data_IF_646458384109
#
_entry.id   IF_646458384109
#
_cell.length_a   1.000
_cell.length_b   1.000
_cell.length_c   1.000
_cell.angle_alpha   90.00
_cell.angle_beta   90.00
_cell.angle_gamma   90.00
#
_symmetry.space_group_name_H-M   'P 1'
#
loop_
_entity.id
_entity.type
_entity.pdbx_description
1 polymer ?
#
# COMPACT_ATOMS: atom_id res chain seq x y z
N UNK A 1 6.81 4.28 17.67
CA UNK A 1 7.11 4.02 16.14
C UNK A 1 6.29 4.56 15.20
N UNK A 2 6.03 5.36 14.17
CA UNK A 2 4.83 5.79 13.44
C UNK A 2 4.24 4.69 12.81
N UNK A 3 2.90 4.09 13.34
CA UNK A 3 2.18 3.35 12.09
C UNK A 3 1.53 3.75 11.49
N UNK A 4 0.66 2.99 10.17
CA UNK A 4 -0.31 3.26 9.26
C UNK A 4 -1.35 2.42 9.98
N UNK A 5 -2.57 3.38 10.34
CA UNK A 5 -3.81 2.12 10.20
C UNK A 5 -4.81 3.03 9.16
N UNK A 6 -5.61 2.08 8.71
CA UNK A 6 -6.60 2.21 8.19
C UNK A 6 -8.04 1.71 8.20
N UNK A 7 -8.90 2.46 8.18
CA UNK A 7 -10.88 2.41 8.53
C UNK A 7 -10.96 2.70 7.48
N UNK A 8 -12.58 1.89 7.32
CA UNK A 8 -13.49 2.01 6.33
C UNK A 8 -14.42 3.54 6.63
N UNK A 9 -14.83 4.31 6.09
CA UNK A 9 -15.26 5.54 6.45
C UNK A 9 -16.45 5.87 5.35
N UNK A 10 -17.80 6.50 5.40
CA UNK A 10 -18.39 6.28 5.18
C UNK A 10 -19.01 7.72 4.77
N UNK A 11 -18.50 8.95 4.00
CA UNK A 11 -19.02 10.06 3.78
C UNK A 11 -20.65 9.91 3.49
N UNK A 12 -21.07 11.60 3.56
CA UNK A 12 -22.27 11.60 3.03
C UNK A 12 -22.53 12.20 1.90
N UNK A 13 -23.71 12.46 1.01
CA UNK A 13 -23.54 12.35 -0.27
C UNK A 13 -23.26 13.93 -0.48
N UNK A 14 -23.09 14.89 0.58
CA UNK A 14 -22.54 16.27 0.68
C UNK A 14 -21.08 15.97 0.84
N UNK A 15 -20.72 14.95 1.96
CA UNK A 15 -19.53 14.75 2.27
C UNK A 15 -18.54 14.49 0.85
N UNK A 16 -19.23 14.03 0.05
CA UNK A 16 -18.58 12.94 -0.91
C UNK A 16 -18.64 14.20 -2.54
N UNK A 17 -19.42 15.04 -2.19
CA UNK A 17 -19.00 16.18 -3.12
C UNK A 17 -18.03 16.95 -2.99
N UNK A 18 -17.94 17.60 -1.30
CA UNK A 18 -16.71 18.27 -1.27
C UNK A 18 -15.28 17.40 -0.91
N UNK A 19 -15.70 15.98 -0.85
CA UNK A 19 -14.02 15.47 -1.24
C UNK A 19 -13.76 15.06 -3.21
N UNK A 20 -15.14 15.19 -3.42
CA UNK A 20 -14.55 14.81 -4.64
C UNK A 20 -13.90 16.59 -5.16
N UNK A 21 -14.58 17.76 -4.98
CA UNK A 21 -13.62 18.59 -4.93
C UNK A 21 -12.08 19.00 -4.56
N UNK A 22 -12.54 18.34 -3.19
CA UNK A 22 -10.57 18.22 -3.03
C UNK A 22 -9.85 17.34 -3.38
N UNK A 23 -10.58 16.35 -4.08
CA UNK A 23 -9.26 15.43 -4.48
C UNK A 23 -9.06 16.07 -6.09
N UNK A 24 -10.42 16.84 -6.89
CA UNK A 24 -10.20 17.80 -7.75
C UNK A 24 -8.57 18.83 -7.98
N UNK A 25 -8.68 19.51 -7.30
CA UNK A 25 -7.69 20.65 -5.94
C UNK A 25 -6.68 19.79 -5.75
N UNK A 26 -6.68 18.96 -5.27
CA UNK A 26 -5.31 18.28 -5.06
C UNK A 26 -4.42 18.30 -6.29
N UNK A 27 -5.28 17.20 -7.00
CA UNK A 27 -4.64 16.70 -8.51
C UNK A 27 -4.52 18.11 -9.00
N UNK A 28 -4.83 19.31 -9.43
CA UNK A 28 -4.78 20.32 -9.95
C UNK A 28 -3.38 20.89 -9.50
N UNK A 29 -3.23 21.23 -8.41
CA UNK A 29 -2.09 21.54 -7.27
C UNK A 29 -1.04 21.11 -7.78
N UNK A 30 -1.23 19.80 -7.81
CA UNK A 30 0.37 19.25 -7.96
C UNK A 30 0.36 19.04 -9.39
N UNK A 31 -0.04 18.96 -10.19
CA UNK A 31 0.15 19.08 -11.80
C UNK A 31 0.64 20.27 -12.43
N UNK A 32 0.20 21.28 -11.82
CA UNK A 32 0.26 22.62 -12.20
C UNK A 32 1.77 23.14 -11.89
N UNK A 33 2.00 22.73 -10.79
CA UNK A 33 3.42 23.22 -10.09
C UNK A 33 4.30 22.04 -10.81
N UNK A 34 3.98 20.71 -10.77
CA UNK A 34 4.81 19.77 -11.83
C UNK A 34 4.68 20.52 -12.71
N UNK A 35 4.05 21.12 -13.82
CA UNK A 35 4.38 21.59 -15.06
C UNK A 35 5.26 22.93 -14.94
N UNK A 36 5.17 23.78 -14.05
CA UNK A 36 5.77 25.06 -14.02
C UNK A 36 7.23 24.73 -13.51
N UNK A 37 7.72 23.79 -12.45
CA UNK A 37 9.22 23.38 -12.48
C UNK A 37 9.68 22.62 -13.46
N UNK A 38 8.79 22.07 -13.93
CA UNK A 38 9.27 21.26 -15.27
C UNK A 38 9.95 22.36 -16.38
N UNK A 39 8.86 23.25 -16.22
CA UNK A 39 9.48 24.91 -17.37
C UNK A 39 10.57 25.92 -16.83
N UNK A 40 10.02 25.77 -15.62
CA UNK A 40 11.93 25.85 -15.21
C UNK A 40 13.09 25.59 -15.30
N UNK A 41 12.85 24.57 -14.82
CA UNK A 41 14.14 23.65 -15.05
C UNK A 41 14.68 23.55 -16.85
N UNK A 42 13.98 23.83 -17.83
CA UNK A 42 14.34 24.16 -19.19
C UNK A 42 14.27 25.27 -19.29
N UNK A 43 14.27 26.43 -18.66
CA UNK A 43 15.05 27.66 -18.98
C UNK A 43 16.20 27.47 -18.01
N UNK A 44 16.60 26.98 -17.57
CA UNK A 44 17.88 26.58 -16.58
C UNK A 44 17.26 27.30 -14.96
N UNK A 45 16.36 27.68 -14.99
CA UNK A 45 16.12 28.57 -13.23
C UNK A 45 15.69 26.65 -12.30
N UNK A 46 15.86 27.17 -10.90
CA UNK A 46 15.47 26.31 -10.01
C UNK A 46 14.40 26.79 -9.65
N UNK A 47 12.93 25.60 -9.22
CA UNK A 47 12.16 26.28 -8.72
C UNK A 47 11.69 25.31 -7.21
N UNK A 48 12.04 25.51 -5.94
CA UNK A 48 12.01 24.63 -5.29
C UNK A 48 10.69 24.33 -4.04
N UNK A 49 10.31 23.86 -2.84
CA UNK A 49 9.40 23.70 -2.70
C UNK A 49 8.67 25.37 -1.99
N UNK A 50 9.25 26.06 -1.52
CA UNK A 50 8.94 27.53 -0.90
C UNK A 50 8.31 28.05 -2.06
N UNK A 51 8.89 28.48 -2.96
CA UNK A 51 8.40 29.37 -4.76
C UNK A 51 7.30 28.55 -4.58
N UNK A 52 7.40 27.16 -4.91
CA UNK A 52 6.00 26.45 -5.13
C UNK A 52 4.61 27.09 -4.26
N UNK A 53 5.13 26.86 -2.95
CA UNK A 53 4.03 27.41 -1.75
C UNK A 53 3.33 28.65 -2.04
N UNK A 54 4.71 29.80 -2.09
CA UNK A 54 4.19 30.89 -2.36
C UNK A 54 3.33 31.49 -3.67
N UNK A 55 3.91 30.34 -5.05
CA UNK A 55 3.21 30.60 -5.96
C UNK A 55 1.77 29.84 -5.66
N UNK A 56 1.39 29.08 -5.24
CA UNK A 56 -0.06 28.58 -4.73
C UNK A 56 -0.69 29.46 -3.81
N UNK A 57 0.19 30.00 -2.71
CA UNK A 57 -0.67 31.41 -2.25
C UNK A 57 -1.07 32.61 -3.13
N UNK A 58 -0.25 32.96 -4.40
CA UNK A 58 -0.66 33.67 -5.31
C UNK A 58 -1.64 33.34 -6.16
N UNK A 59 -1.99 31.93 -6.50
CA UNK A 59 -2.75 31.57 -7.38
C UNK A 59 -4.36 31.17 -6.69
N UNK A 60 -4.30 31.25 -5.49
CA UNK A 60 -5.88 31.09 -4.49
C UNK A 60 -6.30 32.68 -4.38
N UNK A 61 -5.49 34.07 -4.48
CA UNK A 61 -5.91 35.31 -5.17
C UNK A 61 -6.22 35.76 -6.20
N UNK A 62 -5.42 34.86 -7.33
CA UNK A 62 -6.40 35.26 -8.51
C UNK A 62 -7.62 34.68 -9.00
N UNK A 63 -8.54 35.43 -9.09
CA UNK A 63 -10.32 35.01 -9.43
C UNK A 63 -10.41 34.22 -10.29
N UNK A 64 -9.83 34.11 -11.08
CA UNK A 64 -9.70 32.42 -12.09
C UNK A 64 -9.84 31.50 -11.33
N UNK A 65 -8.70 31.55 -9.97
CA UNK A 65 -9.13 29.78 -9.10
C UNK A 65 -9.27 29.84 -8.18
N UNK A 66 -10.20 31.45 -7.82
CA UNK A 66 -10.86 30.99 -6.25
C UNK A 66 -11.72 30.07 -6.00
N UNK A 67 -11.98 29.11 -6.97
CA UNK A 67 -12.70 28.47 -6.36
C UNK A 67 -11.48 26.91 -5.64
N UNK A 68 -10.38 26.95 -5.45
CA UNK A 68 -9.52 26.53 -4.74
C UNK A 68 -9.57 26.67 -3.45
N UNK A 69 -10.28 28.33 -2.88
CA UNK A 69 -10.78 28.23 -1.86
C UNK A 69 -11.90 27.66 -0.95
N UNK A 70 -12.76 26.85 -1.78
CA UNK A 70 -13.84 26.37 -1.83
C UNK A 70 -13.31 24.80 -0.51
N UNK A 71 -11.82 24.29 -1.20
CA UNK A 71 -11.82 23.44 0.02
C UNK A 71 -10.33 24.03 0.69
N UNK A 72 -10.23 22.91 1.93
CA UNK A 72 -9.21 22.95 3.00
C UNK A 72 -7.81 23.33 2.07
N UNK A 73 -7.14 24.62 2.64
CA UNK A 73 -5.64 24.78 2.31
C UNK A 73 -4.62 23.61 2.44
N UNK A 74 -4.96 22.54 3.69
CA UNK A 74 -3.93 21.66 4.41
C UNK A 74 -3.46 20.37 2.95
N UNK A 75 -4.87 20.13 2.16
CA UNK A 75 -4.38 18.79 1.33
C UNK A 75 -3.98 19.82 0.39
N UNK A 76 -3.94 20.70 -0.43
CA UNK A 76 -3.30 21.62 -1.61
C UNK A 76 -1.57 21.91 -1.02
N UNK A 77 -1.23 22.21 0.34
CA UNK A 77 0.27 22.31 0.33
C UNK A 77 1.13 21.10 0.51
N UNK A 78 -0.22 19.89 1.57
CA UNK A 78 0.59 18.58 1.55
C UNK A 78 0.71 17.79 0.01
N UNK A 79 -0.13 18.17 -1.08
CA UNK A 79 0.14 17.88 -2.56
C UNK A 79 1.13 18.80 -3.00
N UNK A 80 1.67 19.83 -2.67
CA UNK A 80 3.25 20.05 -2.96
C UNK A 80 4.68 19.53 -2.14
N UNK A 81 4.18 19.00 -0.86
CA UNK A 81 5.22 18.57 -0.06
C UNK A 81 5.32 16.64 -0.53
N UNK A 82 4.13 16.08 -1.43
CA UNK A 82 4.29 14.96 -2.11
C UNK A 82 4.90 15.10 -3.21
N UNK A 83 4.93 16.17 -4.24
CA UNK A 83 5.53 16.67 -5.82
C UNK A 83 6.59 16.50 -4.83
N UNK A 84 7.26 17.68 -3.64
CA UNK A 84 8.55 17.27 -3.16
C UNK A 84 9.16 16.48 -2.99
N UNK A 85 8.43 15.20 -2.12
CA UNK A 85 9.04 14.28 -2.37
C UNK A 85 8.90 13.44 -3.27
N UNK A 86 7.98 13.37 -4.92
CA UNK A 86 8.81 12.48 -5.73
C UNK A 86 9.95 13.28 -6.44
N UNK A 87 10.05 14.60 -6.38
CA UNK A 87 11.61 15.01 -7.08
C UNK A 87 12.47 14.66 -6.31
N UNK A 88 12.66 14.66 -4.73
CA UNK A 88 13.59 14.25 -3.85
C UNK A 88 13.69 12.83 -4.71
N UNK A 89 12.98 11.57 -4.16
CA UNK A 89 13.14 9.99 -4.79
C UNK A 89 13.58 9.86 -6.58
N UNK A 90 13.40 10.90 -7.35
CA UNK A 90 13.73 11.01 -8.52
C UNK A 90 15.39 11.04 -8.44
N UNK A 91 15.68 12.02 -7.64
CA UNK A 91 17.13 12.45 -7.52
C UNK A 91 17.99 11.18 -7.14
N UNK A 92 17.57 10.85 -6.05
CA UNK A 92 18.08 9.92 -5.39
C UNK A 92 17.97 8.34 -5.37
N UNK A 93 17.65 8.55 -7.47
CA UNK A 93 17.25 7.15 -8.36
C UNK A 93 16.62 5.97 -7.70
N UNK A 94 15.42 6.30 -6.86
CA UNK A 94 14.44 5.05 -6.13
C UNK A 94 13.17 5.31 -7.21
N UNK A 95 13.16 6.24 -8.01
CA UNK A 95 12.07 6.29 -8.69
C UNK A 95 12.17 7.23 -9.91
N UNK A 96 11.74 6.67 -11.08
CA UNK A 96 11.40 7.59 -12.47
C UNK A 96 11.02 8.87 -12.14
N UNK A 97 10.64 9.89 -13.03
CA UNK A 97 10.69 11.57 -13.38
C UNK A 97 8.76 11.67 -12.52
N UNK A 98 8.78 12.39 -11.42
CA UNK A 98 7.70 12.38 -11.04
C UNK A 98 6.62 12.76 -12.84
N UNK A 99 5.29 11.77 -12.32
CA UNK A 99 4.60 12.14 -13.36
C UNK A 99 2.72 12.37 -13.08
N UNK A 100 1.99 13.17 -13.95
CA UNK A 100 0.81 13.81 -13.90
C UNK A 100 -0.05 12.87 -13.27
N UNK A 101 -0.66 13.63 -12.02
CA UNK A 101 -1.63 12.73 -11.91
C UNK A 101 -3.10 12.55 -12.54
N UNK A 102 -3.84 11.69 -12.58
CA UNK A 102 -4.95 11.50 -13.89
C UNK A 102 -6.25 11.48 -12.99
N UNK A 103 -7.03 11.67 -13.15
CA UNK A 103 -8.56 11.62 -12.38
C UNK A 103 -8.84 10.26 -12.80
N UNK A 104 -8.68 9.20 -13.04
CA UNK A 104 -8.88 7.86 -12.95
C UNK A 104 -7.99 7.70 -11.98
N UNK A 105 -6.62 7.75 -11.57
CA UNK A 105 -5.95 7.12 -10.24
C UNK A 105 -6.18 7.31 -9.24
N UNK A 106 -5.42 7.45 -8.28
CA UNK A 106 -5.50 7.64 -6.90
C UNK A 106 -6.10 8.98 -6.43
N UNK A 107 -7.31 8.39 -6.20
CA UNK A 107 -7.49 9.92 -5.16
C UNK A 107 -7.39 10.30 -3.78
N UNK A 108 -6.88 10.94 -3.15
CA UNK A 108 -6.66 10.74 -1.96
C UNK A 108 -6.00 12.65 -1.47
N UNK A 109 -7.10 12.85 -0.43
CA UNK A 109 -6.55 14.15 0.71
C UNK A 109 -6.01 14.17 1.86
N UNK A 110 -4.87 14.49 2.16
CA UNK A 110 -4.01 14.28 3.11
C UNK A 110 -4.57 15.95 4.56
N UNK A 111 -4.16 15.35 5.67
CA UNK A 111 -4.59 16.34 6.24
C UNK A 111 -3.24 16.17 7.39
N UNK A 112 -2.85 16.91 7.58
CA UNK A 112 -1.92 17.43 8.93
C UNK A 112 -2.91 17.47 10.42
N UNK A 113 -1.87 17.81 11.11
CA UNK A 113 -2.59 18.07 12.85
C UNK A 113 -3.63 19.27 12.86
N UNK A 114 -3.17 20.48 11.80
CA UNK A 114 -4.04 21.35 11.79
C UNK A 114 -5.51 21.59 11.01
N UNK A 115 -6.03 20.27 10.38
CA UNK A 115 -6.18 19.88 8.91
C UNK A 115 -7.93 19.04 10.29
N UNK A 116 -7.72 18.19 10.96
CA UNK A 116 -8.02 17.33 11.69
C UNK A 116 -8.17 17.76 13.46
N UNK A 117 -9.28 17.74 13.73
CA UNK A 117 -9.73 17.05 15.11
C UNK A 117 -10.17 15.93 15.43
N UNK A 118 -9.56 14.80 15.91
CA UNK A 118 -9.66 13.56 16.92
C UNK A 118 -9.39 13.94 18.35
N UNK A 119 -10.40 13.33 18.87
CA UNK A 119 -11.37 13.12 19.97
C UNK A 119 -11.12 11.53 20.40
N UNK A 120 -10.08 11.20 21.03
CA UNK A 120 -9.78 9.86 21.29
C UNK A 120 -10.57 9.16 22.56
N UNK A 121 -11.26 9.82 23.16
CA UNK A 121 -12.36 8.98 24.18
C UNK A 121 -13.42 8.40 23.85
N UNK A 122 -14.02 9.05 22.69
CA UNK A 122 -14.81 9.06 21.47
C UNK A 122 -15.07 8.55 20.58
N UNK A 123 -13.62 8.61 19.72
CA UNK A 123 -13.43 8.15 18.65
C UNK A 123 -13.70 8.80 17.67
N UNK A 124 -13.83 10.17 17.56
CA UNK A 124 -14.56 10.90 16.75
C UNK A 124 -13.37 11.45 16.01
N UNK A 125 -13.47 12.28 14.31
CA UNK A 125 -12.83 12.84 13.81
C UNK A 125 -13.45 13.59 13.09
N UNK A 126 -13.03 14.79 13.39
CA UNK A 126 -13.74 16.31 12.48
C UNK A 126 -12.12 16.42 11.23
N UNK A 127 -12.97 16.51 10.07
CA UNK A 127 -12.01 17.03 9.39
C UNK A 127 -12.45 18.99 8.84
N UNK A 128 -11.16 19.41 8.39
CA UNK A 128 -11.49 20.97 8.26
C UNK A 128 -12.96 20.64 6.92
N UNK A 129 -13.48 21.54 6.64
CA UNK A 129 -14.31 22.33 5.68
C UNK A 129 -15.42 20.88 5.11
N UNK A 130 -14.90 19.73 5.94
CA UNK A 130 -15.60 18.23 5.73
C UNK A 130 -16.40 18.12 7.20
N UNK A 131 -16.51 18.51 7.91
CA UNK A 131 -16.81 18.08 9.19
C UNK A 131 -16.84 16.74 9.83
N UNK A 132 -17.61 16.15 11.28
CA UNK A 132 -17.66 14.89 11.52
C UNK A 132 -17.82 13.76 10.46
N UNK A 133 -16.74 12.70 10.12
CA UNK A 133 -16.82 11.65 9.52
C UNK A 133 -16.96 10.81 9.96
N UNK A 134 -18.36 9.71 9.44
CA UNK A 134 -18.36 8.39 9.74
C UNK A 134 -17.46 7.33 9.72
N UNK A 135 -16.87 6.71 10.67
CA UNK A 135 -15.66 5.78 10.62
C UNK A 135 -15.98 4.82 11.14
N UNK A 136 -15.87 3.52 10.53
CA UNK A 136 -16.08 2.24 11.27
C UNK A 136 -14.73 1.44 11.76
N UNK A 137 -14.64 1.95 13.48
CA UNK A 137 -13.67 1.13 14.11
C UNK A 137 -13.34 -0.10 14.08
N UNK A 138 -12.50 -0.48 13.58
CA UNK A 138 -11.82 -1.86 13.99
C UNK A 138 -11.14 -2.14 15.23
N UNK A 139 -10.43 -0.75 15.36
CA UNK A 139 -9.52 -0.72 16.92
C UNK A 139 -10.04 0.15 17.44
N UNK A 140 -9.43 0.18 18.76
CA UNK A 140 -9.06 1.55 19.42
C UNK A 140 -7.88 2.21 18.91
N UNK A 141 -8.05 3.51 18.45
CA UNK A 141 -6.94 4.52 18.39
C UNK A 141 -6.39 5.00 19.92
N UNK A 142 -5.42 4.82 20.60
CA UNK A 142 -4.79 5.27 21.70
C UNK A 142 -4.37 6.72 21.63
N UNK A 143 -3.92 7.43 20.60
CA UNK A 143 -3.37 8.21 20.88
C UNK A 143 -3.70 9.32 19.56
N UNK A 144 -3.90 10.61 19.79
CA UNK A 144 -3.56 11.72 18.78
C UNK A 144 -2.73 11.20 17.33
N UNK A 145 -3.56 11.31 16.26
CA UNK A 145 -2.99 10.88 14.81
C UNK A 145 -2.40 12.09 14.77
N UNK A 146 -1.07 11.74 13.75
CA UNK A 146 -0.32 12.80 13.12
C UNK A 146 -0.51 13.69 11.80
N UNK A 147 -1.29 12.64 11.17
CA UNK A 147 -2.09 12.69 9.68
C UNK A 147 -2.97 12.07 9.67
N UNK A 148 -4.16 12.36 8.59
CA UNK A 148 -5.40 11.73 8.28
C UNK A 148 -5.19 11.83 6.86
N UNK A 149 -5.44 10.42 6.34
CA UNK A 149 -5.23 10.81 4.89
C UNK A 149 -6.85 10.34 4.75
N UNK A 150 -7.18 11.00 3.90
CA UNK A 150 -8.86 10.53 3.34
C UNK A 150 -8.84 9.66 1.78
N UNK A 151 -8.93 8.68 1.46
CA UNK A 151 -8.84 7.79 0.03
C UNK A 151 -10.06 7.61 -0.39
N UNK A 152 -10.25 7.75 -1.79
CA UNK A 152 -11.37 6.52 -2.32
C UNK A 152 -10.71 5.79 -3.25
N UNK A 153 -11.51 4.83 -3.09
CA UNK A 153 -10.71 3.49 -3.87
C UNK A 153 -11.65 3.59 -5.57
N UNK A 154 -11.06 2.91 -6.73
CA UNK A 154 -11.76 2.99 -7.45
C UNK A 154 -13.12 2.15 -7.01
N UNK A 155 -12.70 1.34 -6.43
CA UNK A 155 -14.22 0.39 -5.92
C UNK A 155 -15.67 0.95 -5.54
N UNK A 156 -15.26 2.93 -5.49
CA UNK A 156 -16.01 4.12 -4.98
C UNK A 156 -16.36 3.73 -3.32
N UNK A 157 -16.01 2.90 -2.71
CA UNK A 157 -15.08 2.60 -1.10
C UNK A 157 -14.55 3.87 -0.96
N UNK A 158 -14.76 4.35 0.76
CA UNK A 158 -14.23 5.77 1.32
C UNK A 158 -13.13 4.60 2.56
N UNK A 159 -12.21 5.14 2.73
CA UNK A 159 -11.39 5.19 3.81
C UNK A 159 -10.87 6.38 4.35
N UNK A 160 -10.43 6.28 5.66
CA UNK A 160 -9.32 7.00 6.42
C UNK A 160 -8.04 5.95 6.83
N UNK A 161 -6.70 6.66 6.16
CA UNK A 161 -5.62 6.20 6.96
C UNK A 161 -5.18 7.01 7.93
N UNK A 162 -4.94 7.10 9.04
CA UNK A 162 -4.45 8.10 10.41
C UNK A 162 -3.01 7.17 10.70
N UNK A 163 -1.93 8.58 10.46
CA UNK A 163 -0.71 8.13 10.80
C UNK A 163 -0.75 8.26 12.60
N UNK A 164 -0.30 7.00 13.60
CA UNK A 164 -0.12 7.24 14.57
C UNK A 164 0.90 6.89 15.47
N UNK A 165 1.86 7.29 16.36
CA UNK A 165 2.56 7.44 17.24
C UNK A 165 2.53 6.21 18.11
N UNK A 166 2.64 5.00 18.56
CA UNK A 166 2.35 4.33 19.20
C UNK A 166 3.71 3.85 19.55
N UNK A 167 4.22 3.02 21.23
CA UNK A 167 5.23 1.73 21.49
C UNK A 167 4.95 0.94 21.04
N UNK A 168 5.86 0.24 20.19
CA UNK A 168 4.94 -1.44 20.14
C UNK A 168 5.57 -2.28 21.30
N UNK A 169 4.30 -3.24 21.33
CA UNK A 169 4.37 -3.68 22.93
C UNK A 169 5.44 -5.36 22.21
N UNK A 170 6.53 -5.47 22.41
CA UNK A 170 7.60 -6.22 22.41
C UNK A 170 6.64 -7.73 23.24
N UNK A 171 6.77 -8.85 22.14
CA UNK A 171 6.68 -10.23 22.44
C UNK A 171 7.44 -11.15 23.37
N UNK A 172 7.12 -11.69 24.64
CA UNK A 172 8.10 -12.54 25.16
C UNK A 172 9.30 -13.14 24.07
N UNK A 173 10.06 -13.39 24.51
CA UNK A 173 11.37 -14.66 24.22
C UNK A 173 10.71 -15.53 24.02
N UNK A 174 10.95 -16.47 23.03
CA UNK A 174 10.96 -17.71 22.82
C UNK A 174 12.00 -18.79 22.75
N UNK A 175 13.32 -18.29 22.70
CA UNK A 175 14.52 -19.08 22.16
C UNK A 175 14.52 -19.87 20.82
N UNK A 176 13.52 -19.95 20.28
CA UNK A 176 13.15 -20.51 18.80
C UNK A 176 13.72 -19.92 17.62
N UNK A 177 13.58 -20.58 16.85
CA UNK A 177 14.20 -20.17 15.38
C UNK A 177 13.17 -20.95 14.06
N UNK A 178 13.24 -19.94 13.12
CA UNK A 178 12.28 -20.80 11.95
C UNK A 178 12.76 -20.13 10.90
N UNK A 179 13.06 -21.28 9.52
CA UNK A 179 13.39 -21.05 8.20
C UNK A 179 12.08 -21.00 7.80
N UNK A 180 11.62 -19.85 6.50
CA UNK A 180 10.45 -19.97 5.90
C UNK A 180 10.47 -19.88 4.20
N UNK A 181 10.60 -21.12 3.68
CA UNK A 181 10.31 -21.11 2.35
C UNK A 181 9.03 -21.03 1.84
N UNK A 182 9.37 -20.21 0.93
CA UNK A 182 8.27 -19.38 -0.15
C UNK A 182 8.27 -19.89 -1.15
N UNK A 183 6.36 -20.68 -1.43
CA UNK A 183 6.68 -20.88 -3.10
C UNK A 183 4.79 -20.95 -3.34
N UNK A 184 4.44 -21.22 -4.65
CA UNK A 184 3.67 -21.02 -5.59
C UNK A 184 2.64 -22.26 -5.19
N UNK A 185 3.11 -23.68 -4.58
CA UNK A 185 2.32 -25.02 -4.82
C UNK A 185 1.45 -24.35 -3.40
N UNK A 186 2.67 -24.54 -2.12
CA UNK A 186 1.97 -23.90 -0.70
C UNK A 186 2.67 -22.63 -0.54
N UNK A 187 2.11 -21.76 0.06
CA UNK A 187 2.23 -20.12 0.17
C UNK A 187 3.49 -20.25 1.19
N UNK A 188 3.84 -21.25 1.74
CA UNK A 188 5.40 -20.81 2.94
C UNK A 188 5.45 -22.52 3.33
N UNK A 189 6.43 -23.14 3.62
CA UNK A 189 7.09 -24.51 4.16
C UNK A 189 8.03 -24.20 5.31
N UNK A 190 7.44 -24.44 6.50
CA UNK A 190 8.61 -24.16 7.37
C UNK A 190 9.67 -25.07 7.81
N UNK A 191 10.79 -24.73 8.56
CA UNK A 191 11.86 -25.70 8.87
C UNK A 191 11.35 -27.01 9.80
N UNK A 192 10.69 -26.66 10.78
CA UNK A 192 9.62 -27.51 11.45
C UNK A 192 8.85 -28.55 10.66
N UNK A 193 8.54 -28.51 9.19
CA UNK A 193 7.96 -29.35 8.71
C UNK A 193 6.32 -29.05 8.36
N UNK A 194 6.21 -27.69 8.85
CA UNK A 194 5.18 -27.48 8.79
C UNK A 194 4.83 -26.75 7.74
N UNK A 195 3.09 -27.06 6.81
CA UNK A 195 2.94 -26.58 5.67
C UNK A 195 1.75 -25.43 5.44
N UNK A 196 1.77 -24.34 5.05
CA UNK A 196 1.23 -23.48 4.98
C UNK A 196 0.17 -23.24 3.23
N UNK A 197 -0.88 -23.63 3.48
CA UNK A 197 -1.06 -24.09 1.87
C UNK A 197 -1.66 -22.48 1.59
N UNK A 198 -1.57 -22.49 -0.41
CA UNK A 198 -1.76 -21.03 -0.77
C UNK A 198 -3.30 -21.32 -0.92
N UNK A 199 -3.92 -19.44 -0.72
CA UNK A 199 -4.85 -19.79 -0.70
C UNK A 199 -5.50 -19.24 -2.03
N UNK A 200 -4.54 -19.20 -3.20
CA UNK A 200 -4.70 -18.79 -4.70
C UNK A 200 -5.78 -17.74 -4.70
N UNK A 201 -5.96 -16.92 -3.79
CA UNK A 201 -7.19 -15.84 -4.26
C UNK A 201 -7.57 -15.31 -5.25
N UNK A 202 -6.94 -15.22 -6.37
CA UNK A 202 -7.10 -15.22 -7.85
C UNK A 202 -7.54 -15.97 -8.49
N UNK A 203 -7.29 -16.72 -8.39
CA UNK A 203 -7.95 -18.29 -9.13
C UNK A 203 -9.66 -18.17 -7.92
N UNK A 204 -9.60 -18.26 -7.09
CA UNK A 204 -11.12 -18.44 -6.13
C UNK A 204 -12.10 -17.27 -6.99
N UNK A 205 -11.43 -16.41 -7.21
CA UNK A 205 -12.94 -15.23 -7.26
C UNK A 205 -12.25 -14.95 -9.01
N UNK A 206 -11.98 -15.69 -9.73
CA UNK A 206 -11.51 -15.88 -11.09
C UNK A 206 -13.33 -15.89 -12.31
N UNK A 207 -13.80 -16.71 -12.00
CA UNK A 207 -15.09 -17.04 -12.42
C UNK A 207 -15.93 -15.68 -12.19
N UNK A 208 -16.22 -14.94 -11.05
CA UNK A 208 -16.83 -13.94 -10.85
C UNK A 208 -16.45 -12.96 -11.21
N UNK A 209 -14.97 -12.14 -11.25
CA UNK A 209 -14.00 -11.35 -12.14
C UNK A 209 -14.33 -11.24 -13.39
N UNK A 210 -14.50 -12.83 -14.17
CA UNK A 210 -14.63 -12.42 -15.62
C UNK A 210 -16.10 -12.28 -15.75
N UNK A 211 -16.86 -13.01 -15.51
CA UNK A 211 -18.35 -12.21 -15.13
C UNK A 211 -18.69 -10.69 -15.08
N UNK A 212 -18.05 -10.03 -14.26
CA UNK A 212 -18.01 -8.82 -14.16
C UNK A 212 -17.24 -8.07 -15.02
N UNK A 213 -16.15 -8.52 -15.68
CA UNK A 213 -15.05 -7.79 -16.91
C UNK A 213 -16.35 -8.02 -18.47
N UNK A 214 -16.45 -9.70 -18.50
CA UNK A 214 -17.48 -9.86 -19.53
C UNK A 214 -19.03 -8.64 -19.86
N UNK A 215 -19.47 -8.60 -18.42
CA UNK A 215 -20.47 -7.27 -18.30
C UNK A 215 -20.02 -5.91 -18.91
N UNK A 216 -18.71 -5.41 -17.86
CA UNK A 216 -17.99 -4.14 -18.39
C UNK A 216 -18.21 -4.22 -19.97
N UNK A 217 -17.22 -5.23 -21.00
CA UNK A 217 -16.92 -4.85 -22.05
C UNK A 217 -18.29 -4.59 -22.69
N UNK A 218 -19.38 -5.38 -22.64
CA UNK A 218 -20.66 -4.78 -23.18
C UNK A 218 -21.00 -3.46 -22.93
N UNK A 219 -20.97 -2.86 -22.17
CA UNK A 219 -21.53 -1.11 -21.80
C UNK A 219 -20.72 0.27 -22.64
N UNK A 220 -21.26 0.49 -23.17
CA UNK A 220 -21.01 1.62 -23.83
C UNK A 220 -19.92 2.89 -22.96
N UNK A 221 -18.63 2.81 -23.25
CA UNK A 221 -17.86 3.37 -22.58
C UNK A 221 -18.04 4.63 -22.05
N UNK A 222 -17.66 5.50 -20.87
CA UNK A 222 -17.87 6.58 -20.71
C UNK A 222 -19.56 6.65 -19.94
N UNK A 223 -20.50 6.06 -20.24
CA UNK A 223 -21.89 5.55 -19.94
C UNK A 223 -21.86 5.86 -18.04
N UNK A 224 -23.10 5.94 -17.87
CA UNK A 224 -23.24 5.42 -16.41
C UNK A 224 -23.65 4.48 -16.08
N UNK A 225 -23.71 3.26 -16.98
CA UNK A 225 -24.01 1.80 -16.76
C UNK A 225 -22.74 1.22 -16.93
N UNK A 226 -21.56 2.02 -17.76
CA UNK A 226 -19.90 1.37 -17.76
C UNK A 226 -19.78 1.72 -16.32
N UNK A 227 -19.57 2.92 -15.85
CA UNK A 227 -18.54 3.54 -14.49
C UNK A 227 -19.55 2.89 -13.12
N UNK A 228 -20.56 2.77 -13.18
CA UNK A 228 -21.10 1.64 -12.56
C UNK A 228 -20.90 -0.02 -12.24
N UNK A 229 -20.51 -0.67 -13.46
CA UNK A 229 -19.78 -2.14 -13.79
C UNK A 229 -18.52 -1.94 -13.95
N UNK A 230 -17.71 -0.60 -14.10
CA UNK A 230 -16.20 -0.55 -13.73
C UNK A 230 -16.21 -0.58 -11.62
N UNK A 231 -16.44 -0.04 -11.42
CA UNK A 231 -16.65 -0.25 -9.87
C UNK A 231 -17.29 -1.90 -9.55
N UNK A 232 -18.57 -2.10 -9.78
CA UNK A 232 -17.88 -3.73 -9.83
C UNK A 232 -16.76 -4.73 -9.80
N UNK A 233 -16.44 -4.45 -10.72
CA UNK A 233 -15.07 -5.19 -11.40
C UNK A 233 -14.04 -4.85 -10.27
N UNK A 234 -13.48 -3.45 -10.00
CA UNK A 234 -13.41 -2.87 -8.21
C UNK A 234 -13.19 -3.60 -7.48
N UNK A 235 -14.42 -3.83 -7.48
CA UNK A 235 -14.82 -4.31 -6.23
C UNK A 235 -14.27 -5.61 -5.89
N UNK A 236 -14.08 -6.56 -6.70
CA UNK A 236 -13.93 -8.11 -6.81
C UNK A 236 -12.08 -7.79 -6.92
N UNK A 237 -11.37 -7.16 -7.40
CA UNK A 237 -9.91 -6.59 -7.22
C UNK A 237 -9.79 -6.40 -5.64
N UNK A 238 -10.52 -5.60 -5.34
CA UNK A 238 -10.40 -4.79 -3.86
C UNK A 238 -10.64 -6.42 -3.03
N UNK A 239 -11.34 -7.10 -3.26
CA UNK A 239 -11.39 -8.26 -2.39
C UNK A 239 -10.30 -9.32 -2.19
N UNK A 240 -10.22 -9.44 -4.01
CA UNK A 240 -8.75 -10.56 -3.84
C UNK A 240 -7.67 -9.71 -3.12
N UNK A 241 -7.16 -8.58 -3.14
CA UNK A 241 -6.19 -7.66 -2.46
C UNK A 241 -6.44 -7.51 -0.98
N UNK A 242 -7.74 -7.45 -0.55
CA UNK A 242 -7.92 -7.82 1.07
C UNK A 242 -7.72 -8.87 1.75
N UNK A 243 -8.17 -9.66 0.90
CA UNK A 243 -7.90 -11.35 1.28
C UNK A 243 -6.69 -12.05 1.48
N UNK A 244 -5.60 -11.12 0.41
CA UNK A 244 -4.21 -11.60 0.46
C UNK A 244 -3.27 -10.72 1.83
N UNK A 245 -4.12 -9.00 1.90
CA UNK A 245 -3.23 -8.84 2.70
C UNK A 245 -3.73 -9.26 4.18
N UNK A 246 -5.08 -9.85 4.39
CA UNK A 246 -5.16 -10.28 5.75
C UNK A 246 -4.37 -11.73 6.04
N UNK A 247 -4.29 -12.78 4.80
CA UNK A 247 -3.14 -14.02 4.46
C UNK A 247 -1.99 -13.85 5.41
N UNK A 248 -1.80 -12.75 4.97
CA UNK A 248 0.06 -12.58 4.99
C UNK A 248 -0.24 -11.90 6.19
N UNK A 249 -0.47 -10.54 7.30
CA UNK A 249 -0.95 -10.24 8.03
C UNK A 249 -1.40 -12.04 9.17
N UNK A 250 -2.16 -12.64 9.30
CA UNK A 250 -2.11 -13.42 9.75
C UNK A 250 -0.88 -14.90 10.40
N UNK A 251 0.18 -15.14 8.88
CA UNK A 251 1.13 -15.57 8.56
C UNK A 251 1.71 -14.81 9.59
N UNK A 252 2.24 -13.64 9.38
CA UNK A 252 3.15 -12.55 10.08
C UNK A 252 2.91 -12.82 11.33
N UNK A 253 2.05 -12.81 11.70
CA UNK A 253 1.56 -12.63 13.14
C UNK A 253 1.80 -14.25 14.15
N UNK A 254 1.13 -15.18 13.19
CA UNK A 254 1.56 -16.34 13.93
C UNK A 254 3.27 -16.62 13.89
N UNK A 255 3.84 -16.44 12.79
CA UNK A 255 5.02 -16.31 12.90
C UNK A 255 5.95 -15.66 14.35
N UNK A 256 5.78 -14.21 13.79
CA UNK A 256 6.27 -13.24 15.16
C UNK A 256 6.20 -13.63 16.67
N UNK A 257 4.67 -14.30 16.88
CA UNK A 257 4.03 -15.32 18.40
C UNK A 257 4.80 -16.34 18.86
N UNK A 258 5.54 -16.68 17.72
CA UNK A 258 5.99 -18.29 17.95
C UNK A 258 7.62 -18.54 17.78
N UNK A 259 8.57 -17.48 17.38
CA UNK A 259 9.90 -17.06 16.98
C UNK A 259 10.07 -16.35 17.14
N UNK A 260 11.61 -16.09 17.83
CA UNK A 260 12.33 -15.03 17.98
C UNK A 260 12.92 -14.60 16.54
N UNK A 261 14.13 -15.80 15.95
CA UNK A 261 14.65 -15.52 14.76
C UNK A 261 13.36 -16.08 13.54
N UNK A 262 13.31 -15.06 12.20
CA UNK A 262 12.97 -15.88 11.20
C UNK A 262 13.77 -15.42 10.03
N UNK A 263 14.11 -16.72 9.35
CA UNK A 263 14.70 -16.88 8.09
C UNK A 263 14.34 -16.90 6.78
N UNK A 264 14.56 -15.81 5.83
CA UNK A 264 13.79 -16.21 4.86
C UNK A 264 14.48 -16.01 3.66
N UNK A 265 14.39 -16.70 2.32
CA UNK A 265 15.48 -16.31 1.50
C UNK A 265 15.24 -15.00 0.53
N UNK A 266 16.47 -14.23 0.27
CA UNK A 266 16.47 -12.96 -0.65
C UNK A 266 16.04 -13.72 -1.96
N UNK A 267 14.77 -13.17 -2.09
CA UNK A 267 13.63 -13.55 -3.28
C UNK A 267 13.78 -12.76 -4.68
N UNK A 268 14.51 -13.20 -5.81
CA UNK A 268 14.54 -11.91 -7.15
C UNK A 268 12.95 -11.96 -7.46
N UNK A 269 11.56 -11.19 -6.69
CA UNK A 269 10.77 -11.40 -7.24
C UNK A 269 10.45 -10.47 -8.37
N UNK A 270 10.84 -9.49 -8.39
CA UNK A 270 11.24 -8.75 -9.49
C UNK A 270 11.68 -9.03 -11.34
N UNK A 271 12.77 -10.06 -11.00
CA UNK A 271 12.96 -11.16 -11.68
C UNK A 271 12.29 -12.44 -12.37
N UNK A 272 11.41 -12.79 -11.31
CA UNK A 272 10.74 -14.39 -11.53
C UNK A 272 9.16 -13.44 -11.90
N UNK A 273 8.43 -12.39 -11.60
CA UNK A 273 7.98 -12.03 -12.47
C UNK A 273 7.66 -11.40 -13.71
N UNK A 274 9.22 -11.67 -14.64
CA UNK A 274 9.26 -11.26 -15.79
C UNK A 274 8.93 -12.34 -16.82
N UNK A 275 9.04 -13.65 -15.97
CA UNK A 275 9.07 -15.09 -16.61
C UNK A 275 7.00 -14.94 -16.54
N UNK A 276 6.64 -15.15 -17.93
CA UNK A 276 5.09 -14.72 -18.21
C UNK A 276 3.99 -15.87 -17.71
N UNK A 277 4.72 -17.53 -17.62
CA UNK A 277 4.25 -18.33 -16.99
C UNK A 277 3.95 -18.65 -15.75
N UNK A 278 4.68 -17.97 -14.74
CA UNK A 278 4.92 -17.81 -13.54
C UNK A 278 4.32 -16.28 -12.86
N UNK A 279 4.33 -15.83 -13.50
CA UNK A 279 4.40 -14.05 -13.10
C UNK A 279 2.70 -13.79 -12.23
N UNK A 280 1.62 -15.14 -13.19
CA UNK A 280 0.22 -14.59 -12.56
C UNK A 280 -0.13 -16.00 -10.84
N UNK A 281 1.28 -16.54 -10.70
CA UNK A 281 1.27 -17.59 -10.16
C UNK A 281 1.53 -16.37 -8.57
N UNK A 282 2.90 -15.93 -9.11
CA UNK A 282 3.56 -15.78 -7.92
C UNK A 282 2.90 -13.95 -7.51
N UNK A 283 2.26 -13.70 -8.49
CA UNK A 283 1.48 -12.13 -8.23
C UNK A 283 0.22 -12.47 -7.06
N UNK A 284 -0.40 -14.24 -7.26
CA UNK A 284 -1.42 -14.42 -6.70
C UNK A 284 -0.54 -14.87 -4.73
N UNK A 285 -0.02 -15.35 -5.39
CA UNK A 285 0.62 -15.87 -3.67
C UNK A 285 1.21 -14.63 -2.95
N UNK A 286 1.17 -13.37 -3.35
CA UNK A 286 1.87 -12.56 -2.86
C UNK A 286 3.13 -12.31 -1.90
N UNK A 287 3.98 -13.31 -2.23
CA UNK A 287 5.23 -13.84 -1.33
C UNK A 287 5.40 -12.04 -0.95
N UNK A 288 6.01 -11.26 -1.87
CA UNK A 288 7.04 -10.05 -1.29
C UNK A 288 5.87 -9.39 -0.19
N UNK A 289 4.52 -9.11 -0.36
CA UNK A 289 3.79 -8.68 0.62
C UNK A 289 3.87 -9.56 2.05
N UNK A 290 4.13 -11.01 1.90
CA UNK A 290 3.98 -11.97 3.10
C UNK A 290 5.35 -11.25 3.70
N UNK A 291 6.34 -11.32 3.07
CA UNK A 291 7.74 -11.05 3.50
C UNK A 291 7.93 -9.60 4.28
N UNK A 292 7.64 -8.72 3.33
CA UNK A 292 7.21 -7.08 4.00
C UNK A 292 6.74 -7.11 5.18
N UNK A 293 5.52 -7.84 5.43
CA UNK A 293 4.43 -7.98 6.64
C UNK A 293 5.35 -8.48 7.77
N UNK A 294 6.06 -9.76 7.45
CA UNK A 294 6.86 -10.44 8.58
C UNK A 294 8.10 -9.27 8.96
N UNK A 295 8.92 -8.50 8.08
CA UNK A 295 9.46 -7.64 8.73
C UNK A 295 8.90 -6.64 9.43
N UNK A 296 7.89 -5.84 8.94
CA UNK A 296 7.36 -4.91 9.87
C UNK A 296 6.78 -5.81 11.30
N UNK A 297 6.20 -6.69 11.30
CA UNK A 297 5.97 -6.81 12.29
C UNK A 297 6.67 -8.01 13.12
N UNK A 298 7.73 -8.38 13.19
CA UNK A 298 8.96 -8.55 13.39
C UNK A 298 9.31 -7.52 14.56
N UNK A 299 10.20 -6.51 13.40
CA UNK A 299 10.48 -5.20 14.50
C UNK A 299 9.37 -4.14 14.58
N UNK A 300 8.11 -4.45 14.87
CA UNK A 300 7.14 -4.01 15.69
C UNK A 300 6.99 -4.60 16.95
N UNK A 301 7.75 -5.73 17.15
CA UNK A 301 7.04 -6.55 18.43
C UNK A 301 8.66 -7.32 18.95
N UNK A 302 9.64 -6.66 18.67
CA UNK A 302 11.50 -7.20 18.90
C UNK A 302 11.93 -8.02 18.52
N UNK A 303 11.50 -8.88 17.44
CA UNK A 303 11.77 -10.30 17.17
C UNK A 303 12.61 -9.74 15.74
N UNK A 304 13.36 -10.95 15.00
CA UNK A 304 14.52 -10.88 14.52
C UNK A 304 13.94 -10.89 12.75
N UNK A 305 14.49 -10.66 12.03
CA UNK A 305 14.03 -11.27 10.31
C UNK A 305 15.30 -11.24 9.82
N UNK A 306 15.88 -12.67 9.71
CA UNK A 306 17.39 -12.49 8.67
C UNK A 306 16.80 -13.04 7.18
N UNK A 307 17.52 -12.82 6.39
CA UNK A 307 18.05 -12.93 4.84
C UNK A 307 18.30 -13.76 4.67
N UNK A 308 18.67 -14.47 4.09
CA UNK A 308 19.33 -15.44 3.63
C UNK A 308 20.30 -15.25 2.39
N UNK A 309 21.19 -15.03 2.44
CA UNK A 309 21.69 -15.00 0.81
C UNK A 309 21.13 -15.80 -0.36
N UNK A 310 21.08 -15.46 -1.82
CA UNK A 310 20.17 -15.43 -2.48
C UNK A 310 20.98 -16.56 -3.29
N UNK A 311 22.23 -16.75 -3.17
CA UNK A 311 22.83 -17.62 -3.95
C UNK A 311 23.26 -19.04 -3.03
N UNK A 312 23.14 -18.50 -1.64
CA UNK A 312 22.92 -20.03 -0.36
C UNK A 312 22.15 -20.99 -1.36
N UNK A 313 22.81 -22.55 -1.47
CA UNK A 313 22.73 -23.73 -1.79
C UNK A 313 21.46 -24.66 -0.84
N UNK A 314 20.57 -23.80 -0.73
CA UNK A 314 19.44 -24.39 0.05
C UNK A 314 19.02 -25.62 -0.02
N UNK A 315 18.67 -25.77 -1.54
CA UNK A 315 18.14 -26.93 -1.84
C UNK A 315 19.31 -27.97 -1.74
N UNK A 316 20.44 -27.67 -2.20
CA UNK A 316 21.53 -28.51 -2.07
C UNK A 316 22.13 -29.13 -1.63
N UNK A 317 22.42 -28.30 -0.14
CA UNK A 317 22.77 -28.32 1.31
C UNK A 317 22.17 -29.49 1.89
N UNK A 318 22.38 -30.68 2.62
CA UNK A 318 21.98 -31.48 3.97
C UNK A 318 21.50 -30.17 4.86
N UNK A 319 20.86 -30.12 5.57
CA UNK A 319 20.76 -29.43 6.81
C UNK A 319 21.49 -30.03 8.20
N UNK A 320 22.28 -31.76 8.22
CA UNK A 320 22.65 -32.44 9.36
C UNK A 320 24.12 -32.29 8.82
N UNK A 321 24.58 -32.88 7.38
CA UNK A 321 26.47 -33.07 7.47
C UNK A 321 26.51 -31.73 6.74
N UNK A 322 26.05 -31.07 5.86
CA UNK A 322 26.26 -29.74 5.09
C UNK A 322 26.86 -30.09 3.73
N UNK A 323 26.35 -31.70 3.43
CA UNK A 323 26.71 -31.99 2.35
C UNK A 323 26.38 -31.54 0.86
N UNK A 324 27.12 -31.20 0.12
CA UNK A 324 26.23 -30.35 -1.49
C UNK A 324 26.30 -31.44 -2.38
N UNK A 325 25.21 -31.30 -3.00
CA UNK A 325 25.04 -31.96 -3.88
C UNK A 325 25.41 -31.05 -5.05
N UNK A 326 26.07 -32.13 -6.07
CA UNK A 326 26.59 -31.27 -7.46
C UNK A 326 25.84 -30.50 -8.26
N UNK A 327 24.75 -31.34 -8.51
CA UNK A 327 23.64 -31.31 -9.16
C UNK A 327 22.11 -31.82 -8.89
N UNK A 328 21.14 -31.20 -8.45
CA UNK A 328 19.87 -31.28 -8.13
C UNK A 328 19.06 -30.79 -9.54
N UNK A 329 18.05 -31.65 -10.11
CA UNK A 329 16.96 -31.50 -11.14
C UNK A 329 16.26 -31.14 -10.61
N UNK A 330 15.10 -29.65 -11.42
CA UNK A 330 13.88 -29.39 -10.48
C UNK A 330 12.97 -30.26 -10.36
N UNK A 331 13.32 -31.35 -10.65
CA UNK A 331 12.15 -32.77 -10.61
C UNK A 331 12.56 -33.40 -9.04
N UNK A 332 13.59 -32.93 -9.14
CA UNK A 332 14.06 -34.25 -7.59
C UNK A 332 13.29 -33.20 -6.24
N UNK A 333 13.01 -33.75 -5.41
CA UNK A 333 12.09 -33.46 -4.06
C UNK A 333 12.52 -33.95 -2.98
N UNK A 334 13.15 -35.06 -3.34
CA UNK A 334 13.94 -35.90 -2.36
C UNK A 334 14.98 -36.79 -2.01
N UNK A 335 16.04 -36.22 -1.43
CA UNK A 335 17.15 -37.13 -1.75
C UNK A 335 17.69 -37.10 -0.60
N UNK A 336 18.92 -38.64 -0.40
CA UNK A 336 20.03 -38.97 0.88
C UNK A 336 21.22 -38.70 0.60
N UNK A 337 21.54 -37.77 1.70
CA UNK A 337 23.16 -37.63 1.67
C UNK A 337 24.21 -38.51 1.43
#
# INVERSE_FOLDING_TARGET
MKQRWTFSCYPTPEQKRILARTFGCTRFVYNRFLAERTAAYQRGERMNYNQSSAGLTALKRDPEFAWLNEVSSIPLQQSLRHLQTAYRNFFEKRTGYPAFKRKDGKQSAEYTRSGFTFEVGNQRLLIAKLGRLKVKWSRYVPVKPTTATIIRKPSGRYYVSLVVDVEPATLPETGEAVGVDFGISRLATLSNGERIPNPRYTYRYAQRLKRQQQALARKQKGSNRYKRQKQRVARVHEKIANSRADAAKKLAWSLVTRFDTICVEDLNLRGMVKNHNLARSLSDAGIGQCIRTIETKAAMHGKEVVKIDRWFPSSKMCSECGVLQPRMPLSVRQWTC
#
